data_IF_647004127524
#
_entry.id   IF_647004127524
#
_cell.length_a   1.000
_cell.length_b   1.000
_cell.length_c   1.000
_cell.angle_alpha   90.00
_cell.angle_beta   90.00
_cell.angle_gamma   90.00
#
_symmetry.space_group_name_H-M   'P 1'
#
loop_
_entity.id
_entity.type
_entity.pdbx_description
1 polymer ?
#
# COMPACT_ATOMS: atom_id res chain seq x y z
N UNK A 1 -7.17 -17.44 1.87
CA UNK A 1 -5.58 -16.92 2.45
C UNK A 1 -5.16 -16.07 1.66
N UNK A 2 -4.62 -14.81 2.81
CA UNK A 2 -4.23 -13.98 1.76
C UNK A 2 -2.63 -13.74 1.11
N UNK A 3 -2.47 -13.27 0.06
CA UNK A 3 -0.96 -13.07 -0.35
C UNK A 3 -0.20 -13.39 0.71
N UNK A 4 -0.28 -12.57 1.87
CA UNK A 4 0.69 -12.42 2.80
C UNK A 4 0.47 -13.08 4.14
N UNK A 5 -0.14 -14.93 4.32
CA UNK A 5 -0.12 -15.72 4.66
C UNK A 5 0.73 -15.86 5.09
N UNK A 6 2.08 -16.37 4.27
CA UNK A 6 3.54 -16.76 4.95
C UNK A 6 4.85 -15.96 5.71
N UNK A 7 4.10 -14.53 6.01
CA UNK A 7 4.75 -13.27 6.26
C UNK A 7 4.22 -13.58 7.63
N UNK A 8 5.40 -12.79 9.14
CA UNK A 8 5.15 -12.40 9.88
C UNK A 8 3.99 -11.12 10.51
N UNK A 9 3.90 -10.89 11.46
CA UNK A 9 3.48 -9.76 12.04
C UNK A 9 4.36 -8.63 11.58
N UNK A 10 5.09 -9.10 12.23
CA UNK A 10 6.86 -7.84 11.90
C UNK A 10 7.32 -7.57 10.63
N UNK A 11 7.23 -8.48 9.45
CA UNK A 11 7.89 -8.69 8.45
C UNK A 11 6.85 -7.67 7.25
N UNK A 12 5.47 -7.88 8.06
CA UNK A 12 4.42 -6.84 7.44
C UNK A 12 4.34 -5.41 8.15
N UNK A 13 4.66 -5.58 9.29
CA UNK A 13 5.60 -3.86 9.76
C UNK A 13 6.52 -3.00 9.48
N UNK A 14 7.31 -4.11 9.05
CA UNK A 14 8.66 -3.83 8.21
C UNK A 14 8.36 -3.23 6.63
N UNK A 15 7.45 -4.24 5.99
CA UNK A 15 6.99 -3.92 4.93
C UNK A 15 6.22 -2.55 4.71
N UNK A 16 5.09 -2.50 5.16
CA UNK A 16 4.68 -1.53 5.24
C UNK A 16 5.40 -0.11 5.63
N UNK A 17 6.12 -0.22 6.27
CA UNK A 17 7.55 1.12 6.76
C UNK A 17 8.19 1.61 5.61
N UNK A 18 8.78 0.22 4.82
CA UNK A 18 9.79 0.46 3.63
C UNK A 18 8.87 1.18 2.28
N UNK A 19 7.43 0.50 2.05
CA UNK A 19 6.59 0.92 1.35
C UNK A 19 6.06 2.20 1.46
N UNK A 20 5.85 2.60 2.61
CA UNK A 20 5.99 4.61 3.29
C UNK A 20 6.57 5.40 2.87
N UNK A 21 8.20 4.76 3.02
CA UNK A 21 9.14 5.11 3.03
C UNK A 21 9.35 5.69 1.84
N UNK A 22 9.35 4.78 0.69
CA UNK A 22 9.62 4.89 -0.73
C UNK A 22 8.43 5.42 -1.49
N UNK A 23 6.86 5.56 -1.17
CA UNK A 23 6.23 6.76 -1.23
C UNK A 23 6.47 8.17 -1.19
N UNK A 24 6.97 8.19 0.08
CA UNK A 24 6.95 9.50 0.86
C UNK A 24 8.34 10.04 0.35
N UNK A 25 9.62 9.52 -0.44
CA UNK A 25 10.70 10.10 -1.39
C UNK A 25 10.15 10.51 -2.64
N UNK A 26 9.42 9.37 -3.51
CA UNK A 26 8.73 9.81 -4.74
C UNK A 26 7.88 11.00 -4.73
N UNK A 27 6.74 11.41 -4.11
CA UNK A 27 6.13 12.06 -3.60
C UNK A 27 6.82 14.01 -2.94
N UNK A 28 7.93 13.58 -2.25
CA UNK A 28 9.10 14.88 -1.76
C UNK A 28 10.29 14.86 -2.81
N UNK A 29 10.52 13.97 -3.75
CA UNK A 29 11.68 14.51 -4.29
C UNK A 29 10.60 15.23 -5.91
N UNK A 30 11.56 16.20 -6.23
CA UNK A 30 11.01 17.46 -7.27
C UNK A 30 11.23 16.15 -8.33
N UNK A 31 9.98 15.59 -8.99
CA UNK A 31 9.37 15.04 -10.21
C UNK A 31 9.27 16.11 -11.35
N UNK A 32 10.47 16.08 -12.04
CA UNK A 32 10.82 17.01 -12.86
C UNK A 32 9.94 15.99 -13.85
N UNK A 33 8.76 17.38 -14.16
CA UNK A 33 7.63 16.71 -15.08
C UNK A 33 8.28 17.08 -16.53
N UNK A 34 9.14 15.79 -16.87
CA UNK A 34 9.78 15.84 -18.09
C UNK A 34 8.81 14.48 -19.27
N UNK A 35 8.46 15.09 -19.55
CA UNK A 35 7.71 14.70 -20.76
C UNK A 35 6.54 13.84 -20.61
N UNK A 36 5.13 13.36 -21.01
CA UNK A 36 4.07 12.56 -20.83
C UNK A 36 3.66 11.21 -20.15
N UNK A 37 4.97 10.38 -20.83
CA UNK A 37 5.20 8.69 -20.46
C UNK A 37 6.13 9.02 -19.31
N UNK A 38 6.63 10.30 -18.54
CA UNK A 38 7.63 9.38 -17.46
C UNK A 38 6.52 9.74 -15.73
N UNK A 39 5.45 10.93 -16.57
CA UNK A 39 4.55 11.34 -15.77
C UNK A 39 3.23 9.84 -15.64
N UNK A 40 3.17 9.37 -16.62
CA UNK A 40 2.10 8.08 -16.92
C UNK A 40 2.91 6.67 -15.61
N UNK A 41 3.89 6.76 -16.05
CA UNK A 41 4.63 5.64 -15.18
C UNK A 41 4.79 5.95 -13.91
N UNK A 42 5.45 7.45 -13.45
CA UNK A 42 5.33 7.77 -11.81
C UNK A 42 4.25 7.66 -11.31
N UNK A 43 2.63 7.81 -12.24
CA UNK A 43 1.69 7.78 -11.09
C UNK A 43 0.82 6.41 -11.20
N UNK A 44 1.18 5.73 -11.87
CA UNK A 44 1.32 4.07 -12.16
C UNK A 44 1.76 3.21 -10.86
N UNK A 45 3.37 3.85 -10.81
CA UNK A 45 4.12 3.03 -10.02
C UNK A 45 3.39 4.00 -8.41
N UNK A 46 3.02 4.92 -8.28
CA UNK A 46 2.54 5.32 -7.20
C UNK A 46 1.27 4.89 -6.76
N UNK A 47 0.61 4.34 -7.82
CA UNK A 47 -0.68 3.41 -7.81
C UNK A 47 -0.56 1.81 -7.26
N UNK A 48 0.34 1.50 -7.38
CA UNK A 48 0.82 0.14 -7.17
C UNK A 48 1.06 -0.03 -5.95
N UNK A 49 2.41 0.87 -5.60
CA UNK A 49 2.75 1.04 -4.01
C UNK A 49 1.41 1.51 -2.94
N UNK A 50 0.44 2.31 -3.47
CA UNK A 50 -0.87 2.62 -2.41
C UNK A 50 -1.75 1.18 -2.50
N UNK A 51 -1.84 0.56 -3.40
CA UNK A 51 -2.51 -0.17 -3.65
C UNK A 51 -2.12 -1.75 -2.55
N UNK A 52 -0.96 -1.70 -2.85
CA UNK A 52 0.19 -3.03 -1.98
C UNK A 52 0.12 -2.39 -0.72
N UNK A 53 0.24 -1.18 0.39
CA UNK A 53 0.02 -0.80 1.09
C UNK A 53 -1.04 -0.95 1.54
N UNK A 54 -2.40 -0.65 0.88
CA UNK A 54 -3.76 -1.20 1.42
C UNK A 54 -3.84 -2.76 1.83
N UNK A 55 -3.76 -3.57 1.25
CA UNK A 55 -2.91 -4.50 0.88
C UNK A 55 -2.34 -5.39 2.48
N UNK A 56 -1.69 -4.98 2.79
CA UNK A 56 -0.47 -4.90 3.94
C UNK A 56 -0.99 -4.80 5.03
N UNK A 57 -2.12 -3.38 5.03
CA UNK A 57 -2.64 -2.94 6.44
C UNK A 57 -3.81 -3.88 6.59
N UNK A 58 -4.86 -3.84 5.61
CA UNK A 58 -5.87 -5.25 5.70
C UNK A 58 -5.50 -6.25 6.23
N UNK A 59 -4.20 -7.02 6.31
CA UNK A 59 -3.77 -8.32 6.25
C UNK A 59 -3.16 -8.20 7.90
N UNK A 60 -2.58 -6.60 8.54
CA UNK A 60 -2.12 -6.43 9.40
C UNK A 60 -3.45 -6.34 10.49
N UNK A 61 -4.72 -5.40 10.24
CA UNK A 61 -6.22 -5.31 10.28
C UNK A 61 -6.89 -6.89 11.00
N UNK A 62 -6.71 -7.51 10.05
CA UNK A 62 -7.20 -8.93 10.12
C UNK A 62 -6.53 -9.93 10.85
N UNK A 63 -5.24 -9.25 10.98
CA UNK A 63 -4.37 -10.25 12.36
C UNK A 63 -4.72 -9.38 13.74
N UNK A 64 -4.79 -8.28 14.13
CA UNK A 64 -4.41 -7.53 15.06
C UNK A 64 -6.26 -8.32 15.69
N UNK A 65 -7.03 -8.49 14.86
CA UNK A 65 -8.55 -8.49 15.27
C UNK A 65 -9.86 -7.59 14.75
N UNK A 66 -8.96 -6.64 14.46
CA UNK A 66 -9.82 -5.50 13.44
C UNK A 66 -10.90 -5.97 12.69
N UNK A 67 -11.86 -6.31 13.19
CA UNK A 67 -13.00 -7.14 12.04
C UNK A 67 -13.15 -5.58 10.73
N UNK A 68 -12.65 -6.00 9.50
CA UNK A 68 -13.30 -5.09 8.57
C UNK A 68 -14.61 -4.63 8.67
N UNK A 69 -14.79 -3.83 9.01
CA UNK A 69 -16.22 -2.96 9.24
C UNK A 69 -16.83 -2.98 7.93
N UNK A 70 -16.95 -3.89 7.35
CA UNK A 70 -17.75 -3.56 6.26
C UNK A 70 -18.99 -3.26 6.21
N UNK A 71 -19.61 -2.07 5.47
CA UNK A 71 -20.88 -1.73 5.49
C UNK A 71 -22.24 -2.83 5.33
N UNK A 72 -22.37 -3.50 6.43
CA UNK A 72 -24.03 -3.86 5.60
C UNK A 72 -25.12 -3.38 4.87
N UNK A 73 -24.71 -3.39 3.66
CA UNK A 73 -26.25 -3.42 3.21
C UNK A 73 -27.32 -4.23 3.38
N UNK A 74 -27.90 -3.64 4.03
CA UNK A 74 -29.43 -4.45 3.94
C UNK A 74 -30.25 -3.96 2.85
N UNK A 75 -30.04 -5.22 1.95
CA UNK A 75 -31.58 -4.78 1.26
C UNK A 75 -32.33 -5.61 2.03
#
# INVERSE_FOLDING_TARGET
MGIYSHQTTEQLTALRTTLQASLTDRLTKPTAAGSGDRNARFDQQVAEIRKELGAVCAELDRRNGVVEHRPIYLV
#
